data_IF_477485346603
#
_entry.id   IF_477485346603
#
_cell.length_a   1.000
_cell.length_b   1.000
_cell.length_c   1.000
_cell.angle_alpha   90.00
_cell.angle_beta   90.00
_cell.angle_gamma   90.00
#
_symmetry.space_group_name_H-M   'P 1'
#
loop_
_entity.id
_entity.type
_entity.pdbx_description
1 polymer ?
#
# COMPACT_ATOMS: atom_id res chain seq x y z
N UNK A 1 -16.57 20.98 18.47
CA UNK A 1 -16.27 20.16 17.66
C UNK A 1 -14.76 20.77 17.35
N UNK A 2 -13.63 20.51 17.21
CA UNK A 2 -12.40 20.77 16.43
C UNK A 2 -11.97 20.20 15.44
N UNK A 3 -12.31 20.77 14.68
CA UNK A 3 -11.46 19.98 13.09
C UNK A 3 -10.20 20.45 13.21
N UNK A 4 -9.23 19.65 13.12
CA UNK A 4 -7.98 19.99 13.02
C UNK A 4 -7.13 19.42 10.82
N UNK A 5 -6.71 20.51 10.67
CA UNK A 5 -6.00 19.66 9.46
C UNK A 5 -4.43 19.98 9.98
N UNK A 6 -4.86 18.30 9.39
CA UNK A 6 -3.21 17.37 10.17
C UNK A 6 -2.65 17.86 9.00
N UNK A 7 -2.74 18.10 8.08
CA UNK A 7 -1.44 18.88 6.64
C UNK A 7 -2.23 18.72 5.40
N UNK A 8 -1.65 20.10 4.98
CA UNK A 8 -1.31 20.21 3.40
C UNK A 8 -0.13 19.40 3.48
N UNK A 9 -0.14 17.95 2.48
CA UNK A 9 0.74 17.92 2.34
C UNK A 9 2.07 18.38 1.38
N UNK A 10 3.29 19.18 2.61
CA UNK A 10 3.95 20.09 2.29
C UNK A 10 5.42 19.07 2.15
N UNK A 11 5.33 17.75 1.28
CA UNK A 11 6.51 17.25 0.97
C UNK A 11 7.29 17.96 0.10
N UNK A 12 8.90 18.51 0.77
CA UNK A 12 9.24 18.81 -0.04
C UNK A 12 10.10 18.57 -1.34
N UNK A 13 10.20 17.65 -1.65
CA UNK A 13 10.20 16.98 -3.21
C UNK A 13 9.10 16.93 -3.83
N UNK A 14 7.83 18.29 -4.00
CA UNK A 14 7.25 18.56 -4.96
C UNK A 14 5.79 18.30 -5.64
N UNK A 15 4.65 18.44 -4.84
CA UNK A 15 3.37 18.96 -5.72
C UNK A 15 2.56 17.62 -5.27
N UNK A 16 3.15 17.10 -4.53
CA UNK A 16 2.05 15.92 -3.58
C UNK A 16 0.78 16.45 -2.83
N UNK A 17 0.11 16.92 -3.41
CA UNK A 17 -1.45 18.31 -2.41
C UNK A 17 -2.48 17.31 -2.50
N UNK A 18 -2.72 15.79 -3.58
CA UNK A 18 -3.84 15.18 -3.42
C UNK A 18 -3.53 14.12 -1.87
N UNK A 19 -4.30 14.11 -1.34
CA UNK A 19 -4.34 12.92 -0.01
C UNK A 19 -6.05 12.46 0.38
N UNK A 20 -5.88 11.93 0.43
CA UNK A 20 -7.24 10.87 0.25
C UNK A 20 -6.99 9.43 1.50
N UNK A 21 -8.31 8.84 1.48
CA UNK A 21 -8.39 7.74 2.16
C UNK A 21 -7.49 7.67 3.92
N UNK A 22 -7.77 8.40 4.49
CA UNK A 22 -7.17 8.27 5.78
C UNK A 22 -7.64 6.92 6.73
N UNK A 23 -6.59 6.80 7.50
CA UNK A 23 -7.09 5.23 8.50
C UNK A 23 -5.66 5.93 9.29
N UNK A 24 -6.83 5.90 10.87
CA UNK A 24 -6.79 5.85 12.04
C UNK A 24 -6.47 4.45 13.08
N UNK A 25 -5.33 4.28 13.52
CA UNK A 25 -4.96 3.50 14.40
C UNK A 25 -4.72 3.85 15.95
N UNK A 26 -4.82 3.07 16.89
CA UNK A 26 -3.74 3.63 18.00
C UNK A 26 -3.38 2.14 17.78
N UNK A 27 -2.03 2.50 18.33
CA UNK A 27 -0.89 1.55 18.63
C UNK A 27 0.04 2.12 19.80
N UNK A 28 0.50 1.49 20.28
CA UNK A 28 1.74 0.92 21.52
C UNK A 28 1.93 3.07 22.39
N UNK A 29 0.87 3.14 22.57
CA UNK A 29 0.50 4.36 23.16
C UNK A 29 0.84 5.81 22.35
N UNK A 30 0.34 5.49 21.35
CA UNK A 30 0.06 6.38 19.67
C UNK A 30 -0.82 6.26 19.03
N UNK A 31 -1.15 7.42 18.58
CA UNK A 31 -1.97 7.10 17.17
C UNK A 31 -1.19 7.02 16.15
N UNK A 32 -1.56 6.19 14.85
CA UNK A 32 -1.24 6.17 13.72
C UNK A 32 -1.90 6.19 12.73
N UNK A 33 -1.51 7.22 12.30
CA UNK A 33 -2.63 7.70 10.65
C UNK A 33 -1.76 7.66 10.01
N UNK A 34 -2.73 6.83 8.49
CA UNK A 34 -1.98 6.92 7.30
C UNK A 34 -3.25 7.56 6.25
N UNK A 35 -2.40 7.20 5.20
CA UNK A 35 -3.30 8.06 3.78
C UNK A 35 -2.56 8.13 2.34
N UNK A 36 -3.47 8.15 1.54
CA UNK A 36 -2.73 8.23 -0.11
C UNK A 36 -2.04 9.59 -0.20
N UNK A 37 -0.86 10.07 -0.79
CA UNK A 37 -0.27 10.69 -0.97
C UNK A 37 -0.27 10.55 -2.42
N UNK A 38 -0.57 11.75 -3.52
CA UNK A 38 -0.59 11.67 -4.77
C UNK A 38 -0.37 13.29 -5.31
N UNK A 39 0.45 12.95 -6.30
CA UNK A 39 0.15 14.83 -7.58
C UNK A 39 -1.24 15.31 -7.63
N UNK A 40 -1.86 14.37 -8.03
CA UNK A 40 -3.49 15.17 -8.94
C UNK A 40 -4.55 14.43 -8.31
N UNK A 41 -5.02 13.28 -8.52
CA UNK A 41 -5.95 12.43 -7.85
C UNK A 41 -5.72 10.97 -7.17
N UNK A 42 -6.80 10.25 -7.66
CA UNK A 42 -6.81 8.73 -6.94
C UNK A 42 -6.02 8.05 -8.52
N UNK A 43 -6.00 8.17 -9.25
CA UNK A 43 -6.17 7.60 -10.16
C UNK A 43 -4.68 7.90 -11.01
N UNK A 44 -3.77 8.70 -10.39
CA UNK A 44 -2.55 9.46 -11.39
C UNK A 44 -1.30 9.24 -10.90
N UNK A 45 -0.70 8.13 -11.01
CA UNK A 45 0.50 8.02 -10.70
C UNK A 45 1.69 9.36 -10.76
N UNK A 46 2.80 9.57 -10.16
CA UNK A 46 2.74 8.78 -8.69
C UNK A 46 1.77 8.67 -7.47
N UNK A 47 1.61 7.91 -6.88
CA UNK A 47 0.66 8.21 -5.47
C UNK A 47 1.82 6.84 -4.88
N UNK A 48 1.17 7.19 -3.38
CA UNK A 48 2.23 6.42 -2.64
C UNK A 48 1.50 6.20 -1.04
N UNK A 49 1.41 5.88 -0.75
CA UNK A 49 1.13 5.41 1.18
C UNK A 49 1.62 6.24 2.52
N UNK A 50 1.87 7.27 2.92
CA UNK A 50 2.28 7.77 3.87
C UNK A 50 2.12 7.40 5.10
N UNK A 51 2.16 7.46 6.17
CA UNK A 51 1.79 7.08 7.55
C UNK A 51 2.60 8.28 8.39
N UNK A 52 1.99 8.38 9.35
CA UNK A 52 2.41 9.53 10.68
C UNK A 52 2.07 9.03 11.90
N UNK A 53 2.61 9.62 13.14
CA UNK A 53 2.01 9.19 14.65
C UNK A 53 2.02 10.33 15.69
N UNK A 54 0.88 10.72 16.80
CA UNK A 54 0.90 11.38 17.26
C UNK A 54 0.84 10.89 18.52
N UNK A 55 1.53 11.53 19.78
CA UNK A 55 0.88 11.29 21.33
C UNK A 55 -0.61 11.54 21.40
N UNK A 56 -0.63 12.72 20.80
CA UNK A 56 -2.14 13.32 21.31
C UNK A 56 -3.04 13.73 20.36
N UNK A 57 -2.99 13.41 19.34
CA UNK A 57 -3.86 13.91 17.68
C UNK A 57 -3.76 15.28 17.42
N UNK A 58 -2.79 16.35 18.50
CA UNK A 58 -2.81 17.49 17.61
C UNK A 58 -1.46 17.50 17.24
N UNK A 59 -0.19 16.91 17.37
CA UNK A 59 1.14 17.73 16.76
C UNK A 59 1.51 15.60 16.72
N UNK A 60 1.55 16.15 14.93
CA UNK A 60 2.05 14.66 14.54
C UNK A 60 3.33 14.83 13.89
N UNK A 61 4.09 13.89 13.96
CA UNK A 61 5.44 13.35 13.74
C UNK A 61 5.63 13.37 12.25
N UNK A 62 7.01 14.12 11.17
CA UNK A 62 7.03 13.91 10.16
C UNK A 62 6.73 12.67 9.48
N UNK A 63 5.94 12.34 8.06
CA UNK A 63 5.34 11.29 7.37
C UNK A 63 6.72 10.68 6.78
N UNK A 64 5.98 9.55 7.05
CA UNK A 64 7.18 8.65 6.49
C UNK A 64 6.32 7.52 5.03
N UNK A 65 6.99 6.78 4.32
CA UNK A 65 6.17 6.63 3.23
C UNK A 65 5.93 5.01 4.09
N UNK A 66 4.76 4.40 3.84
CA UNK A 66 4.19 2.87 4.50
C UNK A 66 4.56 2.30 3.12
N UNK A 67 3.92 2.41 1.74
CA UNK A 67 4.00 1.67 0.80
C UNK A 67 4.25 2.78 -0.12
N UNK A 68 5.57 2.43 -1.10
CA UNK A 68 5.98 3.37 -2.09
C UNK A 68 5.23 2.91 -3.50
N UNK A 69 5.39 4.52 -4.39
CA UNK A 69 4.85 4.08 -5.40
C UNK A 69 5.74 2.52 -6.82
N UNK A 70 5.56 2.35 -7.05
CA UNK A 70 6.00 1.31 -8.05
C UNK A 70 5.43 1.09 -9.45
N UNK A 71 6.39 0.45 -9.91
CA UNK A 71 5.86 0.10 -11.43
C UNK A 71 5.71 -1.81 -10.99
N UNK A 72 4.67 -1.90 -12.01
CA UNK A 72 4.68 -3.61 -12.10
C UNK A 72 4.78 -3.95 -13.47
N UNK A 73 5.08 -5.50 -13.70
CA UNK A 73 5.14 -6.30 -14.97
C UNK A 73 3.69 -6.50 -15.44
N UNK A 74 3.18 -6.47 -16.39
CA UNK A 74 2.28 -6.43 -17.22
C UNK A 74 2.18 -8.04 -18.15
N UNK A 75 3.38 -8.50 -18.23
CA UNK A 75 2.87 -9.75 -18.77
C UNK A 75 2.54 -11.09 -18.59
N UNK A 76 2.00 -10.67 -17.38
CA UNK A 76 0.86 -12.00 -16.77
C UNK A 76 0.07 -11.51 -16.82
N UNK A 77 -0.53 -9.84 -16.93
CA UNK A 77 -2.20 -9.44 -16.72
C UNK A 77 -2.84 -10.21 -17.76
N UNK A 78 -3.96 -10.48 -17.39
CA UNK A 78 -5.13 -10.68 -18.47
C UNK A 78 -6.55 -10.25 -18.22
N UNK A 79 -6.35 -9.10 -17.13
CA UNK A 79 -7.72 -8.17 -17.09
C UNK A 79 -7.93 -7.41 -18.30
N UNK A 80 -8.62 -6.33 -18.05
CA UNK A 80 -9.71 -5.90 -18.85
C UNK A 80 -8.36 -4.90 -19.47
N UNK A 81 -8.59 -4.05 -21.02
CA UNK A 81 -7.59 -2.98 -21.24
C UNK A 81 -6.06 -3.43 -21.50
N UNK A 82 -5.81 -4.31 -21.45
CA UNK A 82 -4.61 -5.09 -21.12
C UNK A 82 -3.41 -4.63 -22.25
N UNK A 83 -4.15 -3.77 -23.48
CA UNK A 83 -3.32 -3.58 -24.98
C UNK A 83 -3.00 -1.87 -24.28
N UNK A 84 -3.64 -1.52 -23.50
CA UNK A 84 -3.45 0.33 -22.75
C UNK A 84 -2.34 -0.04 -22.46
N UNK A 85 -1.78 -1.12 -21.34
CA UNK A 85 -0.50 -1.20 -20.82
C UNK A 85 0.75 -1.34 -20.98
N UNK A 86 1.57 -0.84 -21.01
CA UNK A 86 2.82 -0.84 -21.25
C UNK A 86 3.43 -1.74 -20.39
N UNK A 87 4.29 -2.68 -21.22
CA UNK A 87 5.19 -4.23 -20.33
C UNK A 87 5.41 -3.66 -19.12
N UNK A 88 6.05 -2.29 -18.44
CA UNK A 88 6.36 -1.98 -17.04
C UNK A 88 5.00 -0.87 -17.00
N UNK A 89 3.78 -1.35 -16.19
CA UNK A 89 3.09 0.11 -15.63
C UNK A 89 3.65 0.42 -15.09
N UNK A 90 2.83 1.78 -14.64
CA UNK A 90 2.86 2.30 -12.91
C UNK A 90 1.82 1.70 -12.35
N UNK A 91 1.88 1.04 -10.73
CA UNK A 91 1.39 0.17 -9.89
C UNK A 91 0.81 1.47 -8.73
N UNK A 92 -0.29 1.77 -8.97
CA UNK A 92 -0.43 3.09 -7.91
C UNK A 92 -1.41 1.81 -6.66
N UNK A 93 -1.21 2.57 -5.40
CA UNK A 93 -1.89 2.19 -4.32
C UNK A 93 -3.26 2.83 -4.10
N UNK A 94 -4.44 1.90 -4.33
CA UNK A 94 -5.65 2.22 -4.82
C UNK A 94 -6.79 1.94 -2.90
N UNK A 95 -7.36 2.61 -2.91
CA UNK A 95 -8.61 2.15 -1.49
C UNK A 95 -8.43 1.15 -1.22
N UNK A 96 -8.56 0.49 0.44
CA UNK A 96 -8.68 -0.40 0.97
C UNK A 96 -6.75 -1.10 1.86
N UNK A 97 -6.48 0.32 1.77
CA UNK A 97 -5.35 0.32 2.75
C UNK A 97 -6.22 0.13 4.19
N UNK A 98 -5.27 -0.79 5.28
CA UNK A 98 -6.14 -0.47 6.84
C UNK A 98 -5.11 -1.07 7.26
N UNK A 99 -5.37 -0.59 8.16
CA UNK A 99 -4.62 -1.37 9.67
C UNK A 99 -5.09 -2.58 10.35
N UNK A 100 -4.60 -3.80 10.54
CA UNK A 100 -4.90 -4.65 11.30
C UNK A 100 -3.99 -5.22 12.61
N UNK A 101 -4.73 -5.00 13.70
CA UNK A 101 -4.35 -5.10 15.21
C UNK A 101 -4.06 -6.92 15.27
N UNK A 102 -3.49 -7.24 15.01
CA UNK A 102 -3.37 -9.30 14.83
C UNK A 102 -3.62 -9.67 16.59
N UNK A 103 -4.12 -10.72 17.11
CA UNK A 103 -4.11 -11.40 18.31
C UNK A 103 -2.94 -11.48 19.25
N UNK A 104 -1.90 -11.86 18.59
CA UNK A 104 -0.34 -11.37 19.05
C UNK A 104 0.26 -10.54 19.25
N UNK A 105 -0.68 -8.97 18.98
CA UNK A 105 -0.37 -7.39 19.42
C UNK A 105 0.53 -7.37 18.26
N UNK A 106 0.82 -7.64 17.25
CA UNK A 106 1.76 -6.80 15.93
C UNK A 106 0.42 -6.16 14.82
N UNK A 107 1.10 -4.93 14.60
CA UNK A 107 -0.05 -4.17 13.77
C UNK A 107 0.45 -4.22 12.58
N UNK A 108 -0.40 -4.93 11.91
CA UNK A 108 -0.31 -5.08 10.58
C UNK A 108 -0.66 -4.04 9.33
N UNK A 109 -0.34 -3.39 8.53
CA UNK A 109 -0.61 -2.51 7.31
C UNK A 109 -0.38 -3.20 6.21
N UNK A 110 -1.62 -3.15 5.45
CA UNK A 110 -2.29 -3.51 4.36
C UNK A 110 -2.75 -2.80 3.07
N UNK A 111 -2.23 -2.97 1.78
CA UNK A 111 -2.75 -2.11 0.95
C UNK A 111 -2.84 -3.08 -0.50
N UNK A 112 -3.66 -2.61 -1.64
CA UNK A 112 -3.67 -3.10 -3.00
C UNK A 112 -3.20 -2.38 -3.92
N UNK A 113 -2.50 -2.97 -4.98
CA UNK A 113 -1.49 -2.46 -5.88
C UNK A 113 -2.23 -2.73 -7.15
N UNK A 114 -2.70 -2.18 -8.04
CA UNK A 114 -2.72 -1.87 -9.64
C UNK A 114 -2.90 -1.15 -10.38
N UNK A 115 -3.21 -1.23 -11.64
CA UNK A 115 -3.25 -0.19 -12.94
C UNK A 115 -4.23 0.38 -12.78
N UNK A 116 -3.65 2.07 -13.67
CA UNK A 116 -4.94 3.11 -13.83
C UNK A 116 -4.75 3.51 -15.31
N UNK A 117 -5.14 2.84 -16.43
CA UNK A 117 -4.76 2.93 -17.64
C UNK A 117 -4.91 4.32 -17.95
N UNK A 118 -6.17 4.92 -17.08
CA UNK A 118 -6.92 6.48 -17.61
C UNK A 118 -7.13 6.73 -16.36
N UNK A 119 -7.80 8.37 -16.57
CA UNK A 119 -8.15 8.76 -14.94
C UNK A 119 -9.87 8.63 -14.82
N UNK A 120 -9.97 7.44 -15.63
CA UNK A 120 -11.32 6.54 -15.20
C UNK A 120 -11.39 5.42 -14.87
N UNK A 121 -10.43 4.73 -15.31
CA UNK A 121 -9.66 3.41 -14.75
C UNK A 121 -9.45 2.92 -13.79
N UNK A 122 -10.05 2.60 -12.71
CA UNK A 122 -9.14 2.68 -11.01
C UNK A 122 -8.82 0.52 -11.31
N UNK A 123 -8.12 0.90 -10.04
CA UNK A 123 -6.82 -0.46 -9.79
C UNK A 123 -8.52 -1.46 -9.60
N UNK A 124 -9.78 -1.42 -8.84
CA UNK A 124 -10.56 -1.99 -8.30
C UNK A 124 -11.84 -2.31 -9.17
N UNK A 125 -11.73 -1.76 -10.61
CA UNK A 125 -12.29 -2.36 -11.50
C UNK A 125 -11.79 -3.50 -12.38
N UNK A 126 -11.11 -4.07 -11.92
CA UNK A 126 -10.54 -5.47 -12.05
C UNK A 126 -8.91 -5.28 -12.76
N UNK A 127 -8.15 -4.02 -12.58
CA UNK A 127 -7.21 -3.62 -13.01
C UNK A 127 -6.07 -4.10 -11.75
N UNK A 128 -6.47 -4.71 -10.81
CA UNK A 128 -5.43 -4.95 -9.40
C UNK A 128 -4.70 -5.66 -9.81
N UNK A 129 -3.52 -5.71 -9.37
CA UNK A 129 -2.42 -6.81 -9.43
C UNK A 129 -1.94 -7.50 -8.07
N UNK A 130 -1.79 -6.96 -6.83
CA UNK A 130 -1.53 -7.84 -5.72
C UNK A 130 -2.23 -6.80 -4.53
N UNK A 131 -2.28 -7.75 -3.16
CA UNK A 131 -1.99 -7.19 -1.80
C UNK A 131 -0.92 -7.46 -1.24
N UNK A 132 -0.61 -6.15 -0.95
CA UNK A 132 1.09 -6.69 -0.09
C UNK A 132 0.63 -5.79 1.25
N UNK A 133 1.38 -6.37 2.33
CA UNK A 133 1.15 -5.86 3.98
C UNK A 133 2.60 -5.53 4.36
N UNK A 134 2.78 -5.29 5.41
CA UNK A 134 3.90 -4.99 6.48
C UNK A 134 3.77 -4.98 7.71
N UNK A 135 4.50 -4.97 8.62
CA UNK A 135 4.68 -4.74 10.21
C UNK A 135 4.76 -3.32 10.62
N UNK A 136 4.13 -2.65 11.36
CA UNK A 136 4.52 -1.41 11.84
C UNK A 136 5.07 -2.16 13.55
N UNK A 137 6.13 -1.36 13.23
CA UNK A 137 6.68 -2.40 14.52
C UNK A 137 6.46 -1.16 15.97
N UNK A 138 6.62 -1.60 17.01
CA UNK A 138 6.66 -1.31 18.39
C UNK A 138 7.43 0.45 18.29
N UNK A 139 8.40 0.35 17.86
CA UNK A 139 8.84 1.93 17.65
C UNK A 139 8.62 2.59 16.23
N UNK A 140 7.88 1.71 15.66
CA UNK A 140 6.69 2.93 14.65
C UNK A 140 8.05 2.48 13.33
N UNK A 141 9.21 1.96 13.77
CA UNK A 141 9.48 1.05 11.88
C UNK A 141 9.05 0.50 11.47
N UNK A 142 9.35 0.61 9.98
CA UNK A 142 8.31 -1.01 9.26
C UNK A 142 9.38 -2.10 8.86
N UNK A 143 8.74 -3.35 8.75
CA UNK A 143 9.07 -4.67 7.91
C UNK A 143 9.31 -4.22 6.88
N UNK A 144 10.05 -5.51 5.76
CA UNK A 144 10.54 -5.27 4.68
C UNK A 144 8.79 -6.02 4.35
N UNK A 145 8.16 -5.30 2.63
CA UNK A 145 6.97 -5.50 2.42
C UNK A 145 6.81 -6.98 1.72
N UNK A 146 5.39 -7.42 2.04
CA UNK A 146 5.34 -9.12 1.23
C UNK A 146 3.85 -9.07 0.73
N UNK A 147 4.16 -9.68 -0.51
CA UNK A 147 2.78 -10.50 -1.04
C UNK A 147 1.56 -11.13 0.29
N UNK A 148 0.55 -10.70 0.36
CA UNK A 148 -0.30 -11.57 0.71
C UNK A 148 -1.62 -12.11 -0.27
N UNK A 149 -1.33 -11.75 -1.32
CA UNK A 149 -2.91 -11.93 -2.22
C UNK A 149 -2.53 -11.79 -3.27
N UNK A 150 -2.05 -12.43 -4.34
CA UNK A 150 -2.48 -11.85 -6.14
C UNK A 150 -3.46 -12.07 -6.14
N UNK A 151 -3.79 -11.27 -7.59
CA UNK A 151 -4.85 -11.05 -8.68
C UNK A 151 -5.24 -12.06 -9.22
N UNK A 152 -5.03 -13.03 -8.78
CA UNK A 152 -5.50 -14.61 -9.64
C UNK A 152 -6.54 -14.08 -10.92
N UNK A 153 -7.37 -13.39 -10.95
CA UNK A 153 -8.45 -13.59 -11.76
C UNK A 153 -8.02 -12.11 -12.57
N UNK A 154 -6.91 -11.48 -12.15
CA UNK A 154 -6.55 -10.68 -13.71
C UNK A 154 -4.73 -11.75 -13.44
N UNK A 155 -4.57 -12.31 -13.92
CA UNK A 155 -3.96 -13.49 -14.31
C UNK A 155 -2.39 -13.79 -13.23
N UNK A 156 -2.31 -12.80 -12.15
CA UNK A 156 -1.28 -12.83 -11.58
C UNK A 156 -0.87 -13.68 -10.37
N UNK A 157 0.06 -14.67 -9.79
CA UNK A 157 0.83 -15.42 -9.01
C UNK A 157 2.03 -15.23 -8.93
N UNK A 158 2.52 -16.21 -8.09
CA UNK A 158 4.02 -15.97 -7.60
C UNK A 158 5.05 -15.54 -8.67
N UNK A 159 4.78 -16.40 -9.98
CA UNK A 159 5.52 -16.15 -10.79
C UNK A 159 5.51 -15.60 -11.34
N UNK A 160 4.85 -14.55 -11.52
CA UNK A 160 4.49 -13.52 -12.58
C UNK A 160 4.36 -11.90 -12.17
N UNK A 161 4.02 -11.88 -10.82
CA UNK A 161 4.23 -10.66 -10.05
C UNK A 161 5.25 -10.07 -9.74
N UNK A 162 5.52 -9.01 -10.56
CA UNK A 162 7.51 -8.31 -10.27
C UNK A 162 6.93 -6.68 -10.30
N UNK A 163 7.14 -6.02 -9.20
CA UNK A 163 7.55 -4.95 -9.02
C UNK A 163 9.07 -4.50 -9.31
N UNK A 164 9.21 -3.37 -9.78
CA UNK A 164 10.27 -1.96 -9.95
C UNK A 164 10.23 -1.27 -9.19
N UNK A 165 11.33 -0.69 -8.87
CA UNK A 165 11.89 0.83 -8.35
C UNK A 165 11.23 1.58 -9.79
N UNK A 166 10.59 2.68 -9.47
CA UNK A 166 10.04 4.15 -10.70
C UNK A 166 11.66 4.71 -10.54
N UNK A 167 12.45 4.62 -9.58
CA UNK A 167 13.76 5.67 -9.89
C UNK A 167 14.75 5.01 -10.41
N UNK A 168 15.15 5.62 -11.32
CA UNK A 168 16.88 5.14 -11.69
C UNK A 168 16.76 4.23 -12.84
N UNK A 169 17.06 2.86 -12.25
CA UNK A 169 16.85 1.46 -13.33
C UNK A 169 16.25 0.87 -13.58
N UNK A 170 15.09 0.95 -12.93
CA UNK A 170 13.63 -0.14 -13.13
C UNK A 170 14.20 -1.37 -12.10
N UNK A 171 14.70 -0.98 -11.26
CA UNK A 171 15.77 -1.95 -10.40
C UNK A 171 14.10 -2.74 -9.66
N UNK A 172 14.37 -4.79 -10.25
CA UNK A 172 13.18 -5.40 -10.19
C UNK A 172 13.32 -5.61 -8.18
N UNK A 173 12.28 -5.37 -7.70
CA UNK A 173 12.40 -5.47 -6.15
C UNK A 173 11.69 -6.75 -5.41
N UNK A 174 12.35 -6.97 -4.95
CA UNK A 174 12.83 -8.51 -3.96
C UNK A 174 11.08 -8.70 -3.14
N UNK A 175 9.97 -8.63 -3.55
CA UNK A 175 9.09 -8.95 -2.31
C UNK A 175 8.25 -10.21 -2.52
N UNK A 176 8.63 -10.81 -1.20
CA UNK A 176 7.89 -12.15 -1.35
C UNK A 176 6.66 -12.47 -0.63
N UNK A 177 6.39 -13.44 -0.77
CA UNK A 177 4.73 -14.16 -0.15
C UNK A 177 5.52 -14.40 1.11
N UNK A 178 4.30 -13.62 1.73
CA UNK A 178 4.10 -13.04 2.69
C UNK A 178 5.05 -14.52 3.93
N UNK A 179 4.61 -16.23 3.53
CA UNK A 179 4.99 -17.11 4.59
C UNK A 179 6.16 -17.45 4.05
N UNK A 180 6.68 -16.40 3.61
CA UNK A 180 8.33 -16.79 3.40
C UNK A 180 9.26 -15.66 4.51
N UNK A 181 8.57 -15.10 5.08
CA UNK A 181 8.85 -14.26 6.19
C UNK A 181 9.42 -15.34 7.18
N UNK A 182 10.95 -14.93 8.20
CA UNK A 182 11.67 -15.35 8.36
C UNK A 182 10.86 -15.06 10.04
N UNK A 183 10.11 -14.22 10.27
CA UNK A 183 8.98 -13.47 11.27
C UNK A 183 7.65 -14.66 11.51
N UNK A 184 7.97 -15.89 12.41
CA UNK A 184 6.94 -16.33 12.36
C UNK A 184 5.74 -15.89 13.09
N UNK A 185 5.70 -14.88 13.86
CA UNK A 185 4.70 -14.45 14.08
C UNK A 185 4.07 -13.54 13.35
N UNK A 186 4.95 -12.49 12.35
CA UNK A 186 4.08 -11.95 11.51
C UNK A 186 3.45 -13.21 10.54
N UNK A 187 3.83 -14.16 9.81
CA UNK A 187 3.07 -14.95 8.93
C UNK A 187 1.29 -15.47 10.46
N UNK A 188 1.97 -15.83 11.21
CA UNK A 188 0.44 -15.93 12.34
C UNK A 188 -0.34 -15.00 12.07
N UNK A 189 0.13 -13.55 12.42
CA UNK A 189 -0.59 -11.96 12.21
C UNK A 189 -1.50 -12.32 10.52
N UNK A 190 -0.70 -12.73 9.45
CA UNK A 190 -1.21 -12.21 8.03
C UNK A 190 -2.24 -13.34 8.13
N UNK A 191 -2.27 -14.47 8.51
CA UNK A 191 -2.65 -15.75 8.29
C UNK A 191 -4.58 -15.37 9.08
N UNK A 192 -4.19 -14.96 10.02
CA UNK A 192 -5.48 -14.22 11.00
C UNK A 192 -5.99 -12.85 10.05
N UNK A 193 -5.43 -12.10 9.73
CA UNK A 193 -5.89 -11.34 8.52
C UNK A 193 -6.50 -11.71 7.40
N UNK A 194 -6.04 -13.02 6.86
CA UNK A 194 -6.43 -13.37 6.08
C UNK A 194 -8.37 -14.49 6.16
N UNK A 195 -8.35 -14.80 7.24
CA UNK A 195 -9.53 -15.19 8.34
C UNK A 195 -10.93 -13.68 7.76
N UNK A 196 -9.83 -12.58 7.71
CA UNK A 196 -11.19 -11.45 7.58
C UNK A 196 -11.73 -11.06 6.40
N UNK A 197 -12.77 -11.44 5.70
CA UNK A 197 -13.58 -10.85 4.63
C UNK A 197 -13.48 -10.06 4.35
N UNK A 198 -13.92 -8.58 5.28
CA UNK A 198 -14.01 -7.30 4.77
C UNK A 198 -12.59 -6.71 4.75
N UNK A 199 -11.75 -6.78 5.06
CA UNK A 199 -10.15 -6.34 4.97
C UNK A 199 -9.86 -6.66 3.62
N UNK A 200 -10.36 -8.03 2.88
CA UNK A 200 -9.30 -8.50 1.96
C UNK A 200 -10.45 -8.20 0.53
N UNK A 201 -11.76 -7.77 0.59
CA UNK A 201 -12.64 -7.59 -0.57
C UNK A 201 -12.46 -6.39 -0.81
#
# INVERSE_FOLDING_TARGET
>A
VYTYQIRRSCRTDGDYTYNHAPMLTAFNNRLVLSYISGKRDEHGAPDEIVYTTSKDGCVWDKEKVLFPYMLADTDGYTGPDKELLPKKAPAIVHFRMCFYKASNGKLIATTFYGFSPDSHRAPNNGYGAARLVREVYKDYTLSDMYIIKYNEAGGFNGDNTIFYSPEGSNEQLDIPYYVHSSDKEFVKACDELLTKKLILE
#
